data_IF_885066303163
#
_entry.id   IF_885066303163
#
_cell.length_a   1.000
_cell.length_b   1.000
_cell.length_c   1.000
_cell.angle_alpha   90.00
_cell.angle_beta   90.00
_cell.angle_gamma   90.00
#
_symmetry.space_group_name_H-M   'P 1'
#
loop_
_entity.id
_entity.type
_entity.pdbx_description
1 polymer ?
#
# COMPACT_ATOMS: atom_id res chain seq x y z
N UNK A 1 -8.44 -0.70 -24.47
CA UNK A 1 -6.81 -0.28 -23.49
C UNK A 1 -7.00 -1.58 -23.44
N UNK A 2 -6.08 -2.29 -23.62
CA UNK A 2 -6.14 -3.85 -22.69
C UNK A 2 -5.26 -3.48 -21.31
N UNK A 3 -6.25 -4.25 -20.08
CA UNK A 3 -6.02 -3.69 -18.86
C UNK A 3 -4.76 -4.80 -18.70
N UNK A 4 -3.64 -4.69 -18.27
CA UNK A 4 -2.47 -5.07 -17.71
C UNK A 4 -2.52 -5.64 -16.57
N UNK A 5 -3.17 -5.21 -15.64
CA UNK A 5 -3.05 -5.04 -14.78
C UNK A 5 -5.03 -5.17 -13.64
N UNK A 6 -5.58 -6.28 -14.86
CA UNK A 6 -7.07 -6.81 -13.93
C UNK A 6 -7.05 -6.90 -12.24
N UNK A 7 -8.22 -6.19 -12.02
CA UNK A 7 -8.55 -6.36 -10.66
C UNK A 7 -8.92 -8.23 -10.25
N UNK A 8 -7.97 -8.16 -9.66
CA UNK A 8 -8.28 -10.46 -9.25
C UNK A 8 -9.06 -10.27 -8.08
N UNK A 9 -9.89 -11.45 -8.10
CA UNK A 9 -10.91 -11.39 -7.19
C UNK A 9 -11.15 -13.30 -6.73
N UNK A 10 -9.69 -13.98 -7.08
CA UNK A 10 -9.82 -15.49 -6.47
C UNK A 10 -10.27 -15.72 -5.30
N UNK A 11 -10.69 -17.29 -4.71
CA UNK A 11 -10.62 -17.17 -3.42
C UNK A 11 -9.34 -17.55 -3.46
N UNK A 12 -9.09 -17.39 -2.11
CA UNK A 12 -7.70 -17.44 -1.43
C UNK A 12 -7.63 -18.45 -0.67
N UNK A 13 -6.60 -19.14 -0.85
CA UNK A 13 -6.27 -20.70 -0.03
C UNK A 13 -5.73 -20.61 1.37
N UNK A 14 -6.36 -20.05 2.39
CA UNK A 14 -5.55 -19.56 3.78
C UNK A 14 -4.15 -20.06 3.58
N UNK A 15 -3.27 -19.56 4.24
CA UNK A 15 -2.21 -19.39 4.75
C UNK A 15 -1.72 -17.97 6.10
N UNK A 16 -1.18 -18.04 6.85
CA UNK A 16 -0.62 -17.51 7.37
C UNK A 16 -0.03 -16.05 6.82
N UNK A 17 0.59 -16.36 6.33
CA UNK A 17 1.87 -15.36 5.45
C UNK A 17 0.98 -14.54 4.22
N UNK A 18 -0.43 -14.94 4.15
CA UNK A 18 -1.41 -14.08 3.18
C UNK A 18 -1.65 -12.64 3.58
N UNK A 19 -1.19 -11.84 2.76
CA UNK A 19 -1.88 -10.09 2.93
C UNK A 19 -2.30 -9.46 1.78
N UNK A 20 -2.78 -7.86 2.32
CA UNK A 20 -2.95 -7.58 1.24
C UNK A 20 -3.78 -6.26 1.83
N UNK A 21 -3.12 -5.33 0.68
CA UNK A 21 -3.01 -3.59 0.77
C UNK A 21 -3.87 -3.00 0.20
N UNK A 22 -4.00 -1.84 0.13
CA UNK A 22 -4.75 -0.69 -0.68
C UNK A 22 -3.63 0.15 -1.04
N UNK A 23 -3.42 0.59 -2.03
CA UNK A 23 -2.83 1.84 -2.37
C UNK A 23 -3.92 2.89 -3.19
N UNK A 24 -4.03 3.78 -2.20
CA UNK A 24 -4.97 4.83 -2.64
C UNK A 24 -4.24 5.89 -3.59
N UNK A 25 -4.98 6.52 -5.04
CA UNK A 25 -4.57 7.53 -5.43
C UNK A 25 -5.45 8.35 -5.93
N UNK A 26 -5.53 9.64 -5.10
CA UNK A 26 -6.16 10.96 -5.41
C UNK A 26 -5.56 11.76 -6.63
N UNK A 27 -6.86 12.84 -7.10
CA UNK A 27 -6.19 13.24 -7.83
C UNK A 27 -6.86 14.74 -6.93
N UNK A 28 -6.00 15.91 -6.71
CA UNK A 28 -6.25 17.32 -6.52
C UNK A 28 -5.23 18.21 -6.74
N UNK A 29 -5.88 19.68 -7.13
CA UNK A 29 -5.52 20.50 -8.35
C UNK A 29 -3.88 20.22 -9.15
N UNK A 30 -4.60 19.59 -9.81
CA UNK A 30 -3.52 18.70 -11.12
C UNK A 30 -2.24 17.68 -10.73
N UNK A 31 -2.19 17.15 -9.51
CA UNK A 31 -1.33 15.93 -8.82
C UNK A 31 -1.85 15.29 -8.48
N UNK A 32 -1.19 14.05 -8.71
CA UNK A 32 -1.67 12.83 -7.82
C UNK A 32 -1.24 12.82 -6.56
N UNK A 33 -1.85 12.33 -5.45
CA UNK A 33 -1.22 12.19 -4.14
C UNK A 33 -1.10 10.67 -3.57
N UNK A 34 -0.64 9.82 -3.25
CA UNK A 34 -1.19 8.64 -2.63
C UNK A 34 -0.88 8.81 -0.83
N UNK A 35 -1.67 8.14 -0.29
CA UNK A 35 -1.87 7.54 0.75
C UNK A 35 -1.10 6.18 1.39
N UNK A 36 -0.25 6.98 2.57
CA UNK A 36 0.64 6.07 3.56
C UNK A 36 0.14 6.46 5.02
N UNK A 37 0.24 5.13 5.80
CA UNK A 37 0.08 5.36 6.91
C UNK A 37 1.37 5.22 7.73
N UNK A 38 0.97 6.14 8.94
CA UNK A 38 2.38 6.01 10.05
C UNK A 38 2.22 4.67 11.28
N UNK A 39 2.77 3.67 11.18
CA UNK A 39 2.42 2.53 12.36
C UNK A 39 2.80 3.33 13.46
N UNK A 40 1.43 3.14 14.28
CA UNK A 40 1.42 3.64 15.52
C UNK A 40 3.07 3.06 16.58
N UNK A 41 4.14 3.85 17.22
CA UNK A 41 5.02 3.33 17.90
C UNK A 41 5.18 2.17 19.42
N UNK A 42 3.87 2.13 18.96
CA UNK A 42 3.69 1.50 20.62
C UNK A 42 3.38 -0.37 20.28
N UNK A 43 3.27 -0.44 18.87
CA UNK A 43 2.87 -1.29 18.29
C UNK A 43 4.23 -2.37 18.47
N UNK A 44 4.22 -3.64 18.83
CA UNK A 44 5.50 -4.99 18.72
C UNK A 44 5.86 -4.98 17.50
N UNK A 45 5.23 -4.88 16.67
CA UNK A 45 5.90 -5.23 14.95
C UNK A 45 6.08 -3.70 13.87
N UNK A 46 6.51 -3.37 13.84
CA UNK A 46 7.18 -2.27 12.41
C UNK A 46 6.67 -1.04 13.18
N UNK A 47 7.19 -0.72 14.21
CA UNK A 47 6.70 0.45 15.46
C UNK A 47 6.84 1.21 14.12
N UNK A 48 6.62 2.69 13.84
CA UNK A 48 7.27 3.87 13.19
C UNK A 48 7.41 3.79 11.68
N UNK A 49 7.03 2.86 11.51
CA UNK A 49 7.35 2.43 9.74
C UNK A 49 6.25 3.20 8.65
N UNK A 50 6.27 3.31 8.08
CA UNK A 50 5.22 3.71 6.88
C UNK A 50 5.05 3.11 5.67
N UNK A 51 3.71 2.38 5.61
CA UNK A 51 3.52 1.41 4.60
C UNK A 51 1.93 2.30 4.23
N UNK A 52 0.93 1.10 3.48
CA UNK A 52 -0.23 1.17 2.78
C UNK A 52 -1.19 0.68 3.79
N UNK A 53 -2.54 1.53 4.12
CA UNK A 53 -3.34 0.51 4.27
C UNK A 53 -3.09 -1.03 4.15
N UNK A 54 -3.46 -2.09 4.96
CA UNK A 54 -3.91 -3.11 4.80
C UNK A 54 -3.04 -4.41 5.97
N UNK A 55 -3.52 -5.42 5.92
CA UNK A 55 -3.48 -6.48 6.98
C UNK A 55 -3.41 -7.29 6.50
N UNK A 56 -3.42 -8.95 7.22
CA UNK A 56 -3.59 -9.93 7.23
C UNK A 56 -5.12 -10.79 6.64
N UNK A 57 -4.38 -11.28 5.51
CA UNK A 57 -6.12 -12.01 5.06
C UNK A 57 -6.59 -12.57 6.66
N UNK A 58 -7.92 -12.75 6.21
CA UNK A 58 -9.09 -13.21 7.13
C UNK A 58 -9.61 -14.17 6.71
N UNK A 59 -10.31 -15.55 7.36
CA UNK A 59 -11.56 -16.36 6.47
C UNK A 59 -12.20 -15.80 5.83
N UNK A 60 -12.90 -15.29 6.88
CA UNK A 60 -14.28 -14.50 6.61
C UNK A 60 -14.39 -13.32 5.58
N UNK A 61 -12.79 -13.16 4.74
CA UNK A 61 -12.71 -12.00 3.28
C UNK A 61 -13.39 -12.50 2.48
N UNK A 62 -12.83 -13.72 2.14
CA UNK A 62 -13.55 -14.83 0.90
C UNK A 62 -12.53 -14.43 -0.16
N UNK A 63 -12.20 -13.12 0.03
CA UNK A 63 -10.47 -12.69 -0.98
C UNK A 63 -9.81 -11.51 -0.64
N UNK A 64 -8.67 -11.51 -1.28
CA UNK A 64 -7.84 -10.65 -1.17
C UNK A 64 -8.29 -8.93 -1.08
N UNK A 65 -9.54 -8.60 -2.33
CA UNK A 65 -9.95 -7.35 -2.20
C UNK A 65 -10.36 -6.85 -1.24
N UNK A 66 -11.21 -7.68 -0.45
CA UNK A 66 -11.97 -7.89 1.06
C UNK A 66 -11.25 -7.60 1.82
N UNK A 67 -10.19 -8.35 2.20
CA UNK A 67 -9.18 -7.79 3.07
C UNK A 67 -8.75 -6.55 2.97
N UNK A 68 -8.11 -6.03 1.90
CA UNK A 68 -7.66 -4.99 1.58
C UNK A 68 -8.58 -3.59 2.30
N UNK A 69 -9.97 -3.68 1.46
CA UNK A 69 -11.19 -3.00 1.30
C UNK A 69 -11.89 -2.99 3.49
N UNK A 70 -11.24 -4.14 3.67
CA UNK A 70 -11.70 -4.13 5.18
C UNK A 70 -10.65 -3.58 6.12
N UNK A 71 -9.47 -4.03 5.90
CA UNK A 71 -8.11 -3.11 6.60
C UNK A 71 -7.99 -1.70 6.90
N UNK A 72 -8.04 -1.41 5.10
CA UNK A 72 -8.37 0.50 4.92
C UNK A 72 -9.65 0.63 5.21
N UNK A 73 -10.30 0.61 5.85
CA UNK A 73 -11.90 0.63 6.87
C UNK A 73 -11.16 0.55 8.09
N UNK A 74 -10.70 -0.09 8.54
CA UNK A 74 -10.90 -0.84 10.28
C UNK A 74 -9.29 0.37 10.29
N UNK A 75 -8.25 0.53 9.24
CA UNK A 75 -7.14 1.51 10.10
C UNK A 75 -7.38 2.98 9.83
N UNK A 76 -7.73 3.40 8.88
CA UNK A 76 -8.29 4.44 8.26
C UNK A 76 -9.33 5.51 8.17
N UNK A 77 -10.63 4.32 8.53
CA UNK A 77 -11.89 4.61 8.40
C UNK A 77 -12.42 4.99 7.15
N UNK A 78 -11.80 4.72 6.39
CA UNK A 78 -12.07 5.13 4.67
C UNK A 78 -12.91 4.03 4.18
N UNK A 79 -14.24 3.98 3.48
CA UNK A 79 -15.02 3.09 3.11
C UNK A 79 -14.80 3.30 1.49
N UNK A 80 -14.18 2.41 0.95
CA UNK A 80 -14.05 2.28 -0.79
C UNK A 80 -14.90 1.32 -1.19
N UNK A 81 -15.85 1.54 -2.36
CA UNK A 81 -16.48 0.58 -3.04
C UNK A 81 -15.36 0.22 -3.81
N UNK A 82 -15.95 -1.34 -3.92
CA UNK A 82 -14.81 -2.02 -5.01
C UNK A 82 -14.88 -1.60 -6.27
N UNK A 83 -15.81 -1.09 -7.07
CA UNK A 83 -16.06 -1.01 -8.11
C UNK A 83 -15.03 0.72 -8.42
N UNK A 84 -14.23 1.27 -7.60
CA UNK A 84 -13.04 2.34 -7.19
C UNK A 84 -11.67 2.08 -7.30
N UNK A 85 -11.54 0.69 -7.62
CA UNK A 85 -10.54 -0.39 -7.46
C UNK A 85 -10.38 -0.62 -8.77
N UNK A 86 -9.37 0.01 -9.42
CA UNK A 86 -9.12 -0.53 -10.84
C UNK A 86 -7.63 -1.15 -11.25
N UNK A 87 -7.03 -2.08 -10.43
CA UNK A 87 -6.15 -2.72 -10.93
C UNK A 87 -5.25 -3.13 -9.39
N UNK A 88 -4.96 -4.64 -10.25
CA UNK A 88 -4.04 -5.34 -8.90
C UNK A 88 -2.57 -5.58 -8.75
N UNK A 89 -1.61 -4.88 -8.52
CA UNK A 89 -0.22 -4.91 -8.78
C UNK A 89 0.55 -5.98 -8.55
N UNK A 90 1.45 -6.78 -9.14
CA UNK A 90 2.20 -7.74 -8.54
C UNK A 90 2.31 -8.08 -7.30
N UNK A 91 2.37 -9.01 -6.94
CA UNK A 91 2.18 -9.91 -5.28
C UNK A 91 4.06 -9.68 -5.05
N UNK A 92 3.81 -9.40 -4.10
CA UNK A 92 5.37 -8.87 -3.00
C UNK A 92 5.59 -9.31 -2.38
N UNK A 93 6.67 -10.55 -2.19
CA UNK A 93 7.09 -11.08 -0.99
C UNK A 93 7.91 -10.12 0.13
N UNK A 94 7.63 -10.77 1.23
CA UNK A 94 8.58 -9.96 2.35
C UNK A 94 9.38 -10.79 2.51
N UNK A 95 10.41 -9.88 3.31
CA UNK A 95 11.79 -11.05 3.73
C UNK A 95 11.09 -11.65 5.30
N UNK A 96 10.16 -11.76 6.03
CA UNK A 96 9.32 -13.05 6.50
C UNK A 96 9.11 -13.53 5.89
N UNK A 97 8.49 -13.98 4.44
CA UNK A 97 7.67 -14.70 3.84
C UNK A 97 6.68 -14.82 3.20
N UNK A 98 5.74 -13.21 3.67
CA UNK A 98 4.43 -12.50 3.79
C UNK A 98 4.22 -12.55 2.19
N UNK A 99 3.39 -12.84 1.85
CA UNK A 99 2.85 -12.73 0.71
C UNK A 99 1.71 -11.43 0.44
N UNK A 100 2.06 -10.01 -0.32
CA UNK A 100 1.40 -9.20 -0.19
C UNK A 100 0.98 -8.77 -1.68
N UNK A 101 -0.47 -9.01 -1.76
CA UNK A 101 -1.45 -8.23 -2.92
C UNK A 101 -2.09 -6.78 -2.91
N UNK A 102 -0.92 -6.10 -3.69
CA UNK A 102 -1.42 -4.35 -3.70
C UNK A 102 -2.39 -4.52 -4.62
N UNK A 103 -3.65 -3.78 -4.24
CA UNK A 103 -4.41 -3.03 -4.87
C UNK A 103 -4.64 -1.34 -5.49
N UNK A 104 -4.68 -1.15 -6.53
CA UNK A 104 -4.92 0.71 -6.49
C UNK A 104 -6.49 0.46 -6.98
N UNK A 105 -7.04 2.14 -5.68
CA UNK A 105 -7.89 2.48 -6.20
C UNK A 105 -7.50 4.13 -6.52
N UNK A 106 -7.89 4.36 -7.41
CA UNK A 106 -7.65 5.70 -8.16
C UNK A 106 -9.17 7.10 -8.22
N UNK A 107 -9.14 7.84 -6.93
CA UNK A 107 -10.14 8.91 -6.82
C UNK A 107 -10.01 9.67 -7.34
N UNK A 108 -11.15 10.36 -8.14
CA UNK A 108 -11.11 11.73 -8.70
C UNK A 108 -11.25 13.26 -7.53
N UNK A 109 -11.05 13.04 -6.21
CA UNK A 109 -11.31 13.48 -5.26
C UNK A 109 -10.22 13.24 -3.97
N UNK A 110 -9.57 14.02 -3.01
CA UNK A 110 -9.48 14.18 -2.30
C UNK A 110 -10.45 13.10 -1.27
N UNK A 111 -9.71 11.66 -0.61
CA UNK A 111 -11.01 10.67 -0.38
C UNK A 111 -11.09 11.61 1.39
N UNK A 112 -12.38 11.26 2.02
CA UNK A 112 -12.85 11.73 3.32
C UNK A 112 -12.26 10.36 4.32
N UNK A 113 -10.93 10.79 5.16
CA UNK A 113 -10.69 9.66 6.60
C UNK A 113 -11.81 10.25 7.45
N UNK A 114 -11.57 8.97 7.60
CA UNK A 114 -12.81 8.34 9.22
C UNK A 114 -11.90 8.79 10.84
N UNK A 115 -12.19 7.93 11.22
CA UNK A 115 -11.23 7.32 12.70
C UNK A 115 -10.39 6.73 12.42
N UNK A 116 -9.41 7.24 12.86
CA UNK A 116 -7.78 6.21 12.95
C UNK A 116 -7.88 5.31 13.63
N UNK A 117 -7.34 3.84 13.59
CA UNK A 117 -7.16 3.09 14.69
C UNK A 117 -5.87 3.41 15.84
N UNK A 118 -5.80 2.29 16.58
CA UNK A 118 -4.74 2.51 17.86
C UNK A 118 -3.24 2.19 16.90
N UNK A 119 -3.61 1.52 15.74
CA UNK A 119 -2.36 1.34 15.16
C UNK A 119 -1.93 2.40 14.00
N UNK A 120 -2.95 3.04 14.26
CA UNK A 120 -2.32 4.03 13.13
C UNK A 120 -2.03 6.09 13.88
N UNK A 121 -0.52 5.90 13.89
CA UNK A 121 -0.41 6.85 14.69
C UNK A 121 -0.33 8.54 13.63
N UNK A 122 -0.20 8.28 12.44
CA UNK A 122 -0.76 9.47 11.46
C UNK A 122 -1.23 8.99 10.09
N UNK A 123 -1.58 10.05 9.15
CA UNK A 123 -2.12 9.74 7.91
C UNK A 123 -1.15 10.92 6.74
N UNK A 124 -0.50 10.53 5.95
CA UNK A 124 0.09 11.52 5.46
C UNK A 124 -0.17 11.12 3.75
N UNK A 125 -0.65 12.74 3.11
CA UNK A 125 -0.92 12.74 1.86
C UNK A 125 0.00 13.14 0.82
N UNK A 126 0.91 12.11 0.20
CA UNK A 126 2.00 12.62 -0.53
C UNK A 126 1.96 12.85 -1.73
N UNK A 127 2.27 14.06 -2.42
CA UNK A 127 2.58 13.94 -3.82
C UNK A 127 3.31 12.81 -4.40
N UNK A 128 2.66 11.70 -5.47
CA UNK A 128 2.44 10.62 -6.00
C UNK A 128 4.21 11.08 -6.16
N UNK A 129 4.80 11.76 -7.34
CA UNK A 129 5.54 12.50 -7.77
C UNK A 129 6.80 12.51 -7.44
N UNK A 130 6.56 13.62 -6.15
CA UNK A 130 7.44 13.76 -5.19
C UNK A 130 8.11 12.87 -4.39
N UNK A 131 7.55 12.13 -3.74
CA UNK A 131 7.62 10.40 -2.96
C UNK A 131 8.69 9.91 -3.96
N UNK A 132 8.04 9.50 -5.37
CA UNK A 132 9.02 8.91 -6.02
C UNK A 132 10.49 9.11 -6.19
N UNK A 133 10.78 10.53 -6.50
CA UNK A 133 11.65 11.17 -6.73
C UNK A 133 12.65 11.33 -5.68
N UNK A 134 12.36 10.38 -4.56
CA UNK A 134 12.95 10.15 -3.18
C UNK A 134 13.68 9.11 -3.18
N UNK A 135 13.44 8.20 -4.39
CA UNK A 135 14.10 7.54 -4.16
C UNK A 135 15.39 6.63 -4.47
N UNK A 136 16.26 6.24 -3.41
CA UNK A 136 17.46 5.74 -3.34
C UNK A 136 18.03 4.26 -3.25
N UNK A 137 18.79 4.05 -4.04
CA UNK A 137 19.55 2.69 -3.40
C UNK A 137 19.62 1.99 -2.03
N UNK A 138 19.25 1.27 -1.86
CA UNK A 138 19.57 0.45 -0.40
C UNK A 138 20.83 0.07 -0.35
N UNK A 139 21.67 0.44 0.22
CA UNK A 139 22.98 0.20 -0.10
C UNK A 139 23.76 -0.59 1.61
N UNK A 140 22.32 -1.29 2.73
CA UNK A 140 22.63 -1.65 3.75
C UNK A 140 23.58 -3.19 3.85
N UNK A 141 23.28 -3.67 2.69
CA UNK A 141 24.08 -4.89 2.06
C UNK A 141 23.52 -5.92 2.90
N UNK A 142 22.65 -6.13 3.76
CA UNK A 142 21.47 -7.16 4.10
C UNK A 142 21.00 -7.78 2.83
N UNK A 143 20.56 -9.08 2.35
CA UNK A 143 20.48 -9.75 1.55
C UNK A 143 18.69 -9.86 2.17
N UNK A 144 18.23 -9.38 0.86
CA UNK A 144 16.48 -9.65 0.53
C UNK A 144 15.91 -8.35 1.37
N UNK A 145 16.44 -6.95 1.66
CA UNK A 145 15.71 -5.98 1.53
C UNK A 145 15.31 -4.91 0.49
N UNK A 146 14.43 -4.38 0.46
CA UNK A 146 13.99 -3.89 -0.74
C UNK A 146 15.03 -3.16 -1.88
N UNK A 147 15.52 -3.08 -2.93
CA UNK A 147 16.62 -2.57 -3.45
C UNK A 147 16.64 -1.00 -3.82
N UNK A 148 15.48 -0.48 -3.29
CA UNK A 148 15.81 0.88 -3.33
C UNK A 148 14.71 1.18 -1.85
N UNK A 149 15.00 2.41 -1.63
CA UNK A 149 14.16 3.05 -0.09
C UNK A 149 13.99 4.60 -1.09
N UNK A 150 12.87 5.01 0.22
CA UNK A 150 11.91 6.31 -0.36
C UNK A 150 11.98 7.16 1.13
N UNK A 151 11.58 8.59 1.12
CA UNK A 151 11.82 8.89 2.03
C UNK A 151 10.66 10.17 1.83
N UNK A 152 10.00 10.37 3.56
CA UNK A 152 9.05 11.41 3.44
C UNK A 152 8.95 11.96 4.57
N UNK A 153 9.58 12.83 4.29
CA UNK A 153 10.50 14.23 5.79
C UNK A 153 11.55 13.45 6.50
N UNK A 154 11.69 12.55 7.56
CA UNK A 154 12.45 12.28 8.23
C UNK A 154 11.97 10.29 8.29
N UNK A 155 11.02 10.35 8.02
CA UNK A 155 10.03 8.71 7.49
C UNK A 155 11.30 8.12 6.42
N UNK A 156 11.82 6.81 6.71
CA UNK A 156 12.32 5.84 5.24
C UNK A 156 10.71 5.22 5.40
N UNK A 157 10.63 5.09 3.72
CA UNK A 157 10.21 3.82 3.51
C UNK A 157 10.56 2.75 2.70
N UNK A 158 10.69 1.53 2.96
CA UNK A 158 11.56 0.24 2.48
C UNK A 158 10.71 -0.81 2.41
N UNK A 159 11.24 -2.05 2.16
CA UNK A 159 10.49 -3.14 2.77
C UNK A 159 9.44 -3.43 1.59
N UNK A 160 7.76 -4.33 1.58
CA UNK A 160 7.40 -4.25 0.87
C UNK A 160 6.32 -2.88 0.28
N UNK A 161 6.33 -2.01 0.88
CA UNK A 161 6.04 -0.67 0.70
C UNK A 161 6.91 0.04 -0.64
N UNK A 162 8.09 0.08 -0.44
CA UNK A 162 9.26 0.90 -1.39
C UNK A 162 9.43 -0.35 -2.60
N UNK A 163 8.83 -1.54 -2.74
CA UNK A 163 8.56 -2.58 -3.79
C UNK A 163 8.07 -1.93 -4.29
N UNK A 164 6.14 -2.07 -3.85
CA UNK A 164 5.14 -1.73 -4.66
C UNK A 164 5.22 -0.32 -5.20
N UNK A 165 5.32 0.88 -4.24
CA UNK A 165 6.45 2.47 -5.01
C UNK A 165 6.96 2.30 -6.15
N UNK A 166 8.07 1.45 -6.40
CA UNK A 166 8.58 0.86 -8.14
C UNK A 166 7.99 0.10 -8.65
N UNK A 167 7.12 -0.45 -8.59
CA UNK A 167 5.66 -1.01 -9.13
C UNK A 167 5.04 0.41 -10.24
N UNK A 168 4.63 1.46 -8.93
CA UNK A 168 3.91 2.11 -9.38
C UNK A 168 4.70 3.17 -10.25
N UNK A 169 5.98 3.37 -10.29
CA UNK A 169 6.99 3.88 -10.59
C UNK A 169 7.55 3.32 -12.33
N UNK A 170 7.76 2.30 -12.19
CA UNK A 170 7.52 1.21 -13.35
C UNK A 170 6.57 1.50 -15.03
N UNK A 171 5.43 1.34 -14.23
CA UNK A 171 3.63 1.27 -14.95
C UNK A 171 3.86 2.82 -15.45
N UNK A 172 4.38 4.03 -14.37
CA UNK A 172 3.99 5.67 -14.56
C UNK A 172 4.95 5.72 -16.03
N UNK A 173 6.28 4.98 -16.13
CA UNK A 173 7.37 5.20 -16.99
C UNK A 173 7.30 4.34 -18.34
N UNK A 174 5.89 3.33 -18.50
CA UNK A 174 5.89 2.33 -19.20
C UNK A 174 5.09 2.75 -20.38
N UNK A 175 4.29 4.36 -20.01
CA UNK A 175 3.11 4.59 -20.82
C UNK A 175 3.68 6.03 -21.49
#
# INVERSE_FOLDING_TARGET
MVNHHPVVREPVVWSPWTASVMVVLYVNNDKIFVLMTLRSKQLKIHPGEMSFPGGRYEEEDGDLLSTALRETKEEIGLKLDDTLVNATLPVVTTLTGYQITPYVAILGTCPNIGELSDEVEDIFEIPLVDLLSTKQRNTSGKTGESMYLYWHSTNCIWGASAKILGDIEYLRNSL
#
